data_IF_799395173311
#
_entry.id   IF_799395173311
#
_cell.length_a   1.000
_cell.length_b   1.000
_cell.length_c   1.000
_cell.angle_alpha   90.00
_cell.angle_beta   90.00
_cell.angle_gamma   90.00
#
_symmetry.space_group_name_H-M   'P 1'
#
loop_
_entity.id
_entity.type
_entity.pdbx_description
1 polymer ?
#
# COMPACT_ATOMS: atom_id res chain seq x y z
N UNK A 1 -10.36 8.54 -26.13
CA UNK A 1 -9.09 8.64 -24.78
C UNK A 1 -7.83 9.08 -24.98
N UNK A 2 -7.21 10.44 -24.27
CA UNK A 2 -5.90 10.53 -24.24
C UNK A 2 -5.16 9.83 -23.55
N UNK A 3 -3.81 9.52 -24.19
CA UNK A 3 -2.86 9.15 -23.30
C UNK A 3 -2.98 9.41 -21.62
N UNK A 4 -2.95 10.76 -20.85
CA UNK A 4 -3.13 11.13 -19.91
C UNK A 4 -4.28 10.28 -19.27
N UNK A 5 -5.18 10.14 -19.87
CA UNK A 5 -6.08 9.97 -19.35
C UNK A 5 -6.43 8.20 -19.26
N UNK A 6 -5.84 7.91 -20.08
CA UNK A 6 -5.47 6.22 -19.83
C UNK A 6 -4.38 5.83 -18.67
N UNK A 7 -3.71 6.78 -18.47
CA UNK A 7 -2.58 6.20 -17.24
C UNK A 7 -3.22 7.12 -16.15
N UNK A 8 -4.16 7.64 -16.10
CA UNK A 8 -5.21 7.76 -15.25
C UNK A 8 -5.72 6.63 -14.54
N UNK A 9 -6.21 6.20 -15.94
CA UNK A 9 -7.22 5.00 -15.37
C UNK A 9 -6.88 4.01 -14.77
N UNK A 10 -5.52 3.92 -15.26
CA UNK A 10 -4.70 2.38 -15.16
C UNK A 10 -4.53 2.85 -13.72
N UNK A 11 -4.07 3.48 -13.10
CA UNK A 11 -3.47 3.84 -12.06
C UNK A 11 -4.90 3.82 -10.66
N UNK A 12 -5.78 4.61 -10.96
CA UNK A 12 -6.81 4.37 -10.24
C UNK A 12 -7.77 2.77 -9.92
N UNK A 13 -7.36 2.10 -11.33
CA UNK A 13 -8.09 0.63 -11.17
C UNK A 13 -6.57 -0.30 -10.62
N UNK A 14 -5.01 -0.32 -10.84
CA UNK A 14 -4.38 -0.53 -9.53
C UNK A 14 -4.52 -0.21 -8.27
N UNK A 15 -5.07 1.21 -7.74
CA UNK A 15 -4.99 1.64 -6.58
C UNK A 15 -6.81 1.16 -6.06
N UNK A 16 -7.31 1.20 -6.82
CA UNK A 16 -8.67 0.58 -6.35
C UNK A 16 -8.55 -0.93 -6.02
N UNK A 17 -7.74 -1.54 -6.77
CA UNK A 17 -7.70 -3.41 -6.45
C UNK A 17 -6.55 -3.28 -5.45
N UNK A 18 -5.90 -2.40 -5.18
CA UNK A 18 -4.71 -2.52 -4.29
C UNK A 18 -5.95 -2.68 -2.99
N UNK A 19 -6.66 -1.27 -2.66
CA UNK A 19 -7.38 -0.98 -1.44
C UNK A 19 -8.51 -2.26 -1.12
N UNK A 20 -9.32 -3.09 -2.09
CA UNK A 20 -10.17 -4.11 -2.10
C UNK A 20 -9.57 -5.54 -1.42
N UNK A 21 -8.02 -5.45 -2.19
CA UNK A 21 -7.50 -6.77 -2.05
C UNK A 21 -6.74 -6.56 -0.11
N UNK A 22 -5.76 -5.85 0.39
CA UNK A 22 -6.41 -5.04 1.41
C UNK A 22 -7.39 -5.22 2.55
N UNK A 23 -8.77 -4.94 2.14
CA UNK A 23 -9.30 -5.08 2.98
C UNK A 23 -10.10 -6.33 3.67
N UNK A 24 -9.93 -7.02 1.55
CA UNK A 24 -10.88 -8.24 1.66
C UNK A 24 -9.85 -9.29 2.47
N UNK A 25 -8.58 -9.06 2.59
CA UNK A 25 -7.34 -10.09 3.26
C UNK A 25 -7.21 -9.64 5.05
N UNK A 26 -7.82 -8.59 5.27
CA UNK A 26 -7.92 -8.07 6.57
C UNK A 26 -8.79 -8.47 6.84
N UNK A 27 -9.88 -8.45 6.53
CA UNK A 27 -11.29 -8.99 6.80
C UNK A 27 -11.83 -10.64 7.14
N UNK A 28 -10.97 -11.27 5.94
CA UNK A 28 -10.76 -12.68 6.08
C UNK A 28 -9.94 -13.32 7.30
N UNK A 29 -8.79 -12.51 7.37
CA UNK A 29 -7.86 -12.64 8.01
C UNK A 29 -8.87 -12.89 9.94
N UNK A 30 -8.96 -11.78 10.14
CA UNK A 30 -10.12 -11.52 11.27
C UNK A 30 -11.50 -12.64 11.31
N UNK A 31 -11.73 -12.53 10.65
CA UNK A 31 -12.81 -13.82 10.67
C UNK A 31 -12.95 -15.33 10.97
N UNK A 32 -11.47 -15.34 10.34
CA UNK A 32 -10.67 -16.67 10.79
C UNK A 32 -10.10 -17.04 12.38
N UNK A 33 -9.74 -15.71 12.43
CA UNK A 33 -8.93 -15.78 13.83
C UNK A 33 -10.09 -15.67 14.62
N UNK A 34 -11.21 -15.51 14.76
CA UNK A 34 -12.71 -15.06 15.91
C UNK A 34 -13.27 -16.31 15.58
N UNK A 35 -13.78 -16.48 14.44
CA UNK A 35 -14.72 -18.00 14.40
C UNK A 35 -14.22 -19.06 13.84
N UNK A 36 -12.70 -19.27 14.06
CA UNK A 36 -12.23 -20.70 13.77
C UNK A 36 -11.42 -21.34 14.93
N UNK A 37 -12.34 -22.67 15.59
CA UNK A 37 -10.92 -23.19 16.88
C UNK A 37 -10.03 -23.24 16.34
N UNK A 38 -8.90 -22.57 17.48
CA UNK A 38 -7.60 -22.72 17.07
C UNK A 38 -7.02 -24.48 17.48
N UNK A 39 -6.40 -25.07 16.63
CA UNK A 39 -6.29 -26.53 16.82
C UNK A 39 -4.44 -26.66 16.92
N UNK A 40 -4.03 -27.20 17.69
CA UNK A 40 -2.43 -27.17 17.64
C UNK A 40 -1.85 -25.70 17.54
N UNK A 41 -0.66 -25.86 16.38
CA UNK A 41 0.34 -24.55 16.70
C UNK A 41 -0.77 -23.48 16.58
N UNK A 42 -2.10 -23.04 15.59
CA UNK A 42 -2.80 -22.06 15.68
C UNK A 42 -2.96 -21.71 17.20
N UNK A 43 -2.85 -21.99 18.01
CA UNK A 43 -2.98 -21.60 19.28
C UNK A 43 -2.49 -20.27 19.44
N UNK A 44 -1.37 -20.31 19.18
CA UNK A 44 -0.15 -19.33 18.88
C UNK A 44 -0.74 -17.51 18.49
N UNK A 45 -1.51 -18.00 17.38
CA UNK A 45 -2.62 -16.66 16.57
C UNK A 45 -3.87 -16.33 17.25
N UNK A 46 -4.07 -15.12 17.25
CA UNK A 46 -5.43 -14.40 17.90
C UNK A 46 -5.15 -12.92 17.47
N UNK A 47 -6.34 -13.36 17.77
CA UNK A 47 -7.23 -11.48 17.20
C UNK A 47 -6.81 -10.91 18.88
N UNK A 48 -6.09 -9.72 18.98
CA UNK A 48 -5.97 -8.65 19.42
C UNK A 48 -5.29 -7.71 19.66
N UNK A 49 -5.62 -6.57 20.90
CA UNK A 49 -5.20 -5.46 20.75
C UNK A 49 -3.50 -5.14 21.25
N UNK A 50 -2.83 -4.90 20.22
CA UNK A 50 -1.60 -4.62 20.42
C UNK A 50 -0.92 -3.03 20.25
N UNK A 51 -0.32 -1.76 21.18
CA UNK A 51 -0.13 -0.96 21.07
C UNK A 51 1.27 -0.62 21.51
N UNK A 52 2.30 -0.30 20.41
CA UNK A 52 4.10 -0.03 21.11
C UNK A 52 4.82 0.97 20.52
N UNK A 53 5.73 1.08 20.69
CA UNK A 53 6.91 2.11 19.94
C UNK A 53 6.78 1.85 18.42
N UNK A 54 6.42 0.98 17.77
CA UNK A 54 6.87 0.64 16.60
C UNK A 54 5.58 1.11 15.65
N UNK A 55 4.42 0.90 16.56
CA UNK A 55 2.62 1.45 16.17
C UNK A 55 2.96 3.07 16.16
N UNK A 56 3.72 4.14 16.86
CA UNK A 56 3.98 5.20 16.68
C UNK A 56 4.75 5.81 15.34
N UNK A 57 5.95 4.99 15.57
CA UNK A 57 6.37 5.38 14.13
C UNK A 57 6.09 5.28 12.83
N UNK A 58 5.53 3.75 12.99
CA UNK A 58 4.33 3.62 12.03
C UNK A 58 3.54 4.85 11.45
N UNK A 59 2.84 5.25 12.40
CA UNK A 59 1.64 6.32 12.33
C UNK A 59 2.27 7.54 12.37
N UNK A 60 3.74 7.87 12.64
CA UNK A 60 4.54 9.27 12.26
C UNK A 60 4.57 9.19 10.57
N UNK A 61 5.51 8.04 10.01
CA UNK A 61 5.60 7.59 8.67
C UNK A 61 3.83 8.25 8.11
N UNK A 62 2.84 7.37 8.45
CA UNK A 62 2.07 7.70 7.76
C UNK A 62 0.78 8.74 7.56
N UNK A 63 1.36 9.39 8.87
CA UNK A 63 1.16 11.09 8.82
C UNK A 63 1.65 12.12 7.43
N UNK A 64 3.19 12.03 7.81
CA UNK A 64 3.76 12.79 6.83
C UNK A 64 3.99 12.20 5.65
N UNK A 65 4.04 11.34 5.39
CA UNK A 65 3.34 10.62 3.61
C UNK A 65 1.97 11.31 3.48
N UNK A 66 1.11 11.24 4.33
CA UNK A 66 -0.43 11.93 3.58
C UNK A 66 0.04 13.33 3.35
N UNK A 67 0.21 14.13 4.35
CA UNK A 67 1.10 15.28 4.34
C UNK A 67 1.05 15.95 3.42
N UNK A 68 2.50 15.38 3.04
CA UNK A 68 3.46 15.30 1.82
C UNK A 68 2.37 14.98 0.61
N UNK A 69 1.36 13.93 0.41
CA UNK A 69 0.79 13.61 -0.62
C UNK A 69 -0.66 14.36 -0.83
N UNK A 70 -0.88 15.12 0.10
CA UNK A 70 -2.09 15.84 0.12
C UNK A 70 -1.69 17.13 -0.34
N UNK A 71 -0.59 17.88 -0.10
CA UNK A 71 0.29 19.01 -0.67
C UNK A 71 0.53 19.00 -2.41
N UNK A 72 1.09 17.87 -2.17
CA UNK A 72 1.62 17.35 -3.48
C UNK A 72 0.77 16.79 -4.79
N UNK A 73 -0.48 16.37 -4.20
CA UNK A 73 -1.74 15.10 -5.35
C UNK A 73 -1.70 15.65 -6.86
N UNK A 74 -1.66 16.86 -6.85
CA UNK A 74 -1.68 17.07 -8.44
C UNK A 74 -0.81 17.32 -9.16
N UNK A 75 0.36 18.00 -8.08
CA UNK A 75 1.75 17.91 -8.40
C UNK A 75 2.55 16.89 -9.02
N UNK A 76 2.46 15.55 -8.26
CA UNK A 76 3.47 14.32 -8.24
C UNK A 76 2.48 13.44 -9.52
N UNK A 77 1.15 13.78 -10.25
CA UNK A 77 0.58 13.27 -10.93
C UNK A 77 2.26 12.74 -12.49
N UNK A 78 2.40 11.45 -12.52
CA UNK A 78 1.37 10.30 -12.11
C UNK A 78 1.72 9.19 -11.42
N UNK A 79 2.82 10.09 -10.06
CA UNK A 79 3.79 9.45 -9.11
C UNK A 79 2.79 9.92 -8.04
N UNK A 80 1.57 9.83 -8.01
CA UNK A 80 0.98 10.39 -6.86
C UNK A 80 0.49 8.89 -6.32
N UNK A 81 0.19 8.12 -7.41
CA UNK A 81 -0.49 6.58 -7.00
C UNK A 81 0.15 5.82 -6.52
N UNK A 82 1.23 5.43 -7.03
CA UNK A 82 2.19 4.65 -6.57
C UNK A 82 2.78 5.26 -4.93
N UNK A 83 2.83 6.30 -4.64
CA UNK A 83 2.73 6.81 -3.38
C UNK A 83 1.72 6.51 -2.26
N UNK A 84 0.40 6.85 -3.12
CA UNK A 84 -0.40 6.21 -2.14
C UNK A 84 -0.95 4.88 -1.93
N UNK A 85 -0.46 3.59 -2.77
CA UNK A 85 0.06 2.38 -2.68
C UNK A 85 0.88 2.06 -1.46
N UNK A 86 1.94 2.50 -1.27
CA UNK A 86 3.04 2.51 0.05
C UNK A 86 2.08 3.15 0.84
N UNK A 87 1.44 3.69 1.13
CA UNK A 87 0.57 4.76 2.35
C UNK A 87 -0.39 3.52 2.71
N UNK A 88 -0.92 3.28 1.61
CA UNK A 88 -2.03 1.46 2.03
C UNK A 88 -1.29 0.41 2.48
N UNK A 89 -0.06 0.33 1.72
CA UNK A 89 0.90 -0.86 2.86
C UNK A 89 1.11 -0.27 3.93
N UNK A 90 1.38 1.03 4.78
CA UNK A 90 1.44 1.02 6.07
C UNK A 90 0.34 0.91 6.76
N UNK A 91 -0.81 1.14 6.22
CA UNK A 91 -2.17 1.30 6.75
C UNK A 91 -2.70 -0.33 7.36
N UNK A 92 -2.08 -1.03 6.13
CA UNK A 92 -2.32 -2.29 6.60
C UNK A 92 -1.32 -2.97 7.53
N UNK A 93 0.01 -2.90 7.50
CA UNK A 93 0.87 -3.48 8.36
C UNK A 93 0.75 -3.18 9.66
N UNK A 94 0.43 -1.75 9.72
CA UNK A 94 -0.06 -1.13 10.82
C UNK A 94 -1.89 -1.55 11.61
N UNK A 95 -2.45 -1.97 10.96
CA UNK A 95 -4.27 -2.58 11.26
C UNK A 95 -3.62 -4.08 11.99
N UNK A 96 -2.81 -5.10 10.68
CA UNK A 96 -2.10 -6.25 11.90
C UNK A 96 -1.33 -6.22 12.67
N UNK A 97 -0.62 -5.46 12.84
CA UNK A 97 0.38 -5.50 13.93
C UNK A 97 -0.29 -5.00 15.37
N UNK A 98 -1.49 -4.08 14.89
CA UNK A 98 -2.31 -3.21 16.08
C UNK A 98 -3.88 -4.67 16.56
N UNK A 99 -4.00 -5.57 15.62
CA UNK A 99 -4.90 -6.49 15.84
C UNK A 99 -5.05 -7.82 15.89
N UNK A 100 -3.70 -8.38 15.43
CA UNK A 100 -3.41 -9.63 15.23
C UNK A 100 -1.58 -9.92 16.28
N UNK A 101 -1.73 -10.99 16.88
CA UNK A 101 -1.04 -11.89 17.62
C UNK A 101 -0.28 -12.59 17.37
N UNK A 102 0.82 -13.37 17.46
CA UNK A 102 1.81 -14.29 16.56
C UNK A 102 2.04 -14.04 15.56
N UNK A 103 2.40 -15.25 14.54
CA UNK A 103 2.57 -15.38 12.84
C UNK A 103 1.73 -14.38 12.06
N UNK A 104 0.37 -14.89 12.47
CA UNK A 104 -0.92 -13.67 11.76
C UNK A 104 -0.10 -12.24 11.44
N UNK A 105 0.12 -11.53 12.29
CA UNK A 105 1.02 -10.33 12.24
C UNK A 105 2.36 -9.97 11.10
N UNK A 106 2.50 -11.13 10.78
CA UNK A 106 3.52 -11.27 9.29
C UNK A 106 2.78 -11.01 8.70
N UNK A 107 1.77 -11.80 8.30
CA UNK A 107 0.87 -11.01 6.98
C UNK A 107 1.10 -9.69 6.68
N UNK A 108 0.97 -8.77 7.70
CA UNK A 108 1.03 -7.39 7.71
C UNK A 108 1.86 -6.98 7.01
N UNK A 109 3.10 -7.03 7.19
CA UNK A 109 4.79 -7.08 6.70
C UNK A 109 4.48 -7.59 5.24
N UNK A 110 4.08 -9.20 4.98
CA UNK A 110 4.20 -9.16 3.78
C UNK A 110 3.68 -8.35 3.00
N UNK A 111 1.98 -8.21 2.91
CA UNK A 111 1.47 -7.30 2.25
C UNK A 111 1.75 -6.04 2.22
N UNK A 112 2.85 -5.10 3.03
CA UNK A 112 3.49 -3.92 3.33
C UNK A 112 4.27 -3.98 2.32
N UNK A 113 5.18 -5.33 2.11
CA UNK A 113 6.18 -5.31 1.04
C UNK A 113 5.81 -5.72 -0.36
N UNK A 114 4.71 -6.31 -0.31
CA UNK A 114 3.90 -6.59 -2.02
C UNK A 114 3.61 -4.79 -1.97
N UNK A 115 2.88 -4.24 -1.53
CA UNK A 115 2.47 -2.76 -1.99
C UNK A 115 3.69 -1.91 -1.74
N UNK A 116 5.06 -2.36 -1.21
CA UNK A 116 6.19 -1.60 -1.42
C UNK A 116 6.46 -1.63 -2.94
N UNK A 117 7.08 -2.73 -3.26
CA UNK A 117 7.06 -3.50 -4.63
C UNK A 117 6.39 -3.10 -5.68
N UNK A 118 4.64 -3.27 -5.44
CA UNK A 118 4.09 -2.28 -7.04
C UNK A 118 4.46 -1.05 -7.10
N UNK A 119 4.45 -0.11 -5.86
CA UNK A 119 4.50 1.06 -5.83
C UNK A 119 5.75 1.33 -6.05
N UNK A 120 7.17 0.77 -5.68
CA UNK A 120 8.46 0.91 -6.79
C UNK A 120 8.54 0.73 -7.90
N UNK A 121 8.00 -0.58 -8.65
CA UNK A 121 7.50 -0.75 -9.89
C UNK A 121 7.14 0.35 -10.79
N UNK A 122 6.32 0.97 -10.29
CA UNK A 122 5.42 2.22 -10.95
C UNK A 122 5.64 3.29 -11.18
N UNK A 123 6.34 3.22 -9.75
CA UNK A 123 7.44 4.84 -9.89
C UNK A 123 8.50 4.47 -11.23
N UNK A 124 9.44 3.71 -10.97
CA UNK A 124 10.44 3.13 -11.82
C UNK A 124 9.95 3.41 -13.72
N UNK A 125 8.74 2.62 -13.78
CA UNK A 125 8.23 2.80 -15.05
C UNK A 125 7.76 4.26 -15.59
N UNK A 126 7.04 4.94 -14.55
CA UNK A 126 6.48 6.12 -15.25
C UNK A 126 7.98 7.13 -15.07
N UNK A 127 8.79 7.01 -14.81
CA UNK A 127 9.70 7.42 -14.82
C UNK A 127 11.00 7.52 -16.12
N UNK A 128 10.81 5.98 -16.25
CA UNK A 128 10.95 5.65 -17.52
C UNK A 128 10.18 6.17 -18.71
N UNK A 129 8.69 6.33 -18.90
CA UNK A 129 8.26 6.68 -19.82
C UNK A 129 8.22 8.04 -19.77
N UNK A 130 8.59 9.06 -18.67
CA UNK A 130 8.52 10.45 -18.15
C UNK A 130 9.93 10.92 -19.16
N UNK A 131 11.16 9.93 -19.39
CA UNK A 131 12.30 10.08 -19.74
C UNK A 131 12.50 10.52 -21.29
N UNK A 132 11.37 8.74 -21.74
CA UNK A 132 11.88 8.67 -23.38
C UNK A 132 10.67 9.90 -24.10
N UNK A 133 9.14 10.68 -23.12
CA UNK A 133 8.76 11.63 -23.21
C UNK A 133 9.66 12.86 -23.94
N UNK A 134 10.60 13.26 -23.05
CA UNK A 134 11.50 14.00 -22.86
C UNK A 134 12.81 14.17 -23.84
N UNK A 135 12.85 13.21 -23.92
CA UNK A 135 13.76 13.20 -25.51
C UNK A 135 13.59 13.24 -26.75
N UNK A 136 12.13 12.14 -26.85
CA UNK A 136 10.98 12.61 -28.15
C UNK A 136 10.56 14.35 -28.40
N UNK A 137 10.97 15.01 -27.25
CA UNK A 137 10.17 16.07 -27.89
C UNK A 137 11.97 17.38 -28.01
N UNK A 138 12.70 17.05 -27.37
CA UNK A 138 14.08 17.56 -27.67
C UNK A 138 14.50 17.42 -28.90
N UNK A 139 14.33 15.97 -29.79
CA UNK A 139 14.57 15.87 -31.18
C UNK A 139 13.72 16.53 -31.83
N UNK A 140 12.84 16.77 -32.04
CA UNK A 140 11.71 17.12 -32.22
C UNK A 140 11.97 19.02 -32.59
N UNK A 141 12.75 19.96 -31.94
CA UNK A 141 13.46 20.99 -32.06
C UNK A 141 14.72 21.41 -32.95
#
# INVERSE_FOLDING_TARGET
MNKNEYMKAINWTIFILAIFTAIISAYTTLYDLTHTPALGDDVQSRAGFRWGSLHIFISIAILIISAFLAIGWKRLFPFNVPIAIILVGFCYVLFFLTFTIGWVGAVGMFGFLIAFLVGMVLIISYSIANLIERRKTVNKS
#
